data_IF_203508863800
#
_entry.id   IF_203508863800
#
_cell.length_a   1.000
_cell.length_b   1.000
_cell.length_c   1.000
_cell.angle_alpha   90.00
_cell.angle_beta   90.00
_cell.angle_gamma   90.00
#
_symmetry.space_group_name_H-M   'P 1'
#
loop_
_entity.id
_entity.type
_entity.pdbx_description
1 polymer ?
#
# COMPACT_ATOMS: atom_id res chain seq x y z
N UNK A 1 10.14 13.22 10.47
CA UNK A 1 9.12 13.88 10.26
C UNK A 1 8.74 15.37 10.34
N UNK A 2 8.06 15.93 10.09
CA UNK A 2 8.21 17.33 9.51
C UNK A 2 6.78 17.81 10.49
N UNK A 3 5.83 17.01 10.96
CA UNK A 3 4.91 17.61 12.12
C UNK A 3 5.25 16.63 13.60
N UNK A 4 4.88 17.24 14.65
CA UNK A 4 4.94 16.77 15.92
C UNK A 4 3.85 15.82 16.01
N UNK A 5 3.63 14.70 16.25
CA UNK A 5 2.64 13.47 16.16
C UNK A 5 1.77 14.24 17.94
N UNK A 6 0.17 13.82 17.59
CA UNK A 6 -0.60 14.09 18.55
C UNK A 6 -0.84 12.74 19.31
N UNK A 7 -0.27 12.60 20.62
CA UNK A 7 -0.85 11.27 21.30
C UNK A 7 -1.56 11.37 21.91
N UNK A 8 -2.30 11.85 22.48
CA UNK A 8 -3.55 12.14 22.67
C UNK A 8 -4.79 12.77 22.21
N UNK A 9 -5.44 12.53 21.34
CA UNK A 9 -6.73 13.09 20.31
C UNK A 9 -7.22 13.81 21.28
N UNK A 10 -8.16 14.63 20.45
CA UNK A 10 -9.37 15.28 21.02
C UNK A 10 -10.58 14.54 20.46
N UNK A 11 -11.39 14.16 21.02
CA UNK A 11 -12.92 13.85 20.32
C UNK A 11 -13.04 12.61 20.74
N UNK A 12 -14.64 12.08 20.87
CA UNK A 12 -15.01 10.48 21.01
C UNK A 12 -14.56 9.79 20.22
N UNK A 13 -14.70 10.48 18.43
CA UNK A 13 -14.11 9.88 17.24
C UNK A 13 -12.72 9.29 17.07
N UNK A 14 -12.25 9.87 17.07
CA UNK A 14 -10.53 10.11 17.42
C UNK A 14 -9.89 9.33 18.26
N UNK A 15 -10.78 9.25 19.90
CA UNK A 15 -9.95 8.41 20.63
C UNK A 15 -10.62 6.93 20.10
N UNK A 16 -11.70 6.49 19.93
CA UNK A 16 -12.20 5.69 18.89
C UNK A 16 -11.23 4.98 17.75
N UNK A 17 -10.92 5.52 17.24
CA UNK A 17 -10.09 5.52 15.40
C UNK A 17 -8.75 5.16 16.11
N UNK A 18 -8.06 6.23 17.25
CA UNK A 18 -6.72 5.13 18.14
C UNK A 18 -6.91 3.96 18.56
N UNK A 19 -7.77 3.99 19.33
CA UNK A 19 -8.01 2.39 19.74
C UNK A 19 -8.32 1.53 19.14
N UNK A 20 -8.80 1.51 18.30
CA UNK A 20 -9.11 0.61 16.96
C UNK A 20 -8.20 0.42 16.39
N UNK A 21 -6.77 1.51 15.46
CA UNK A 21 -5.85 1.38 15.07
C UNK A 21 -4.80 0.22 15.93
N UNK A 22 -4.95 0.41 17.47
CA UNK A 22 -3.92 -0.02 17.85
C UNK A 22 -4.34 -1.85 18.34
N UNK A 23 -6.05 -2.16 18.52
CA UNK A 23 -6.09 -3.46 18.24
C UNK A 23 -5.78 -4.11 17.17
N UNK A 24 -6.11 -3.70 15.88
CA UNK A 24 -5.84 -3.53 14.91
C UNK A 24 -4.06 -4.32 14.46
N UNK A 25 -3.42 -3.01 14.74
CA UNK A 25 -1.88 -3.13 14.48
C UNK A 25 -1.42 -3.49 15.70
N UNK A 26 -1.49 -3.60 16.38
CA UNK A 26 -0.74 -3.76 17.65
C UNK A 26 -0.43 -1.86 18.35
N UNK A 27 -0.35 -0.66 17.49
CA UNK A 27 -0.14 0.30 17.69
C UNK A 27 -0.90 1.62 16.62
N UNK A 28 -0.93 2.32 17.14
CA UNK A 28 -1.25 3.92 16.60
C UNK A 28 -0.43 4.01 15.28
N UNK A 29 -0.95 3.95 13.90
CA UNK A 29 0.34 4.25 12.81
C UNK A 29 0.17 5.62 13.31
N UNK A 30 1.55 5.97 12.58
CA UNK A 30 2.05 7.79 12.41
C UNK A 30 1.17 8.61 11.72
N UNK A 31 0.30 8.44 10.11
CA UNK A 31 -0.47 8.80 9.63
C UNK A 31 -1.34 9.56 10.77
N UNK A 32 -2.01 8.45 11.52
CA UNK A 32 -3.27 8.97 12.68
C UNK A 32 -3.14 9.85 13.94
N UNK A 33 -1.54 9.67 14.11
CA UNK A 33 -1.40 11.05 14.75
C UNK A 33 -0.71 12.31 14.58
N UNK A 34 -0.61 11.91 12.91
CA UNK A 34 -0.20 13.41 12.33
C UNK A 34 -1.32 13.70 11.30
N UNK A 35 -2.02 13.31 10.64
CA UNK A 35 -2.47 13.63 9.63
C UNK A 35 -4.27 13.97 10.28
N UNK A 36 -4.78 12.89 10.74
CA UNK A 36 -5.95 12.38 10.93
C UNK A 36 -6.72 13.49 12.40
N UNK A 37 -5.97 13.39 13.34
CA UNK A 37 -6.71 14.53 14.38
C UNK A 37 -5.93 16.14 13.64
N UNK A 38 -5.38 16.53 12.70
CA UNK A 38 -5.22 17.95 11.99
C UNK A 38 -6.67 18.00 11.21
N UNK A 39 -6.91 17.01 10.17
CA UNK A 39 -8.19 16.91 9.35
C UNK A 39 -8.89 15.47 9.85
N UNK A 40 -9.49 15.51 10.82
CA UNK A 40 -10.34 14.21 11.24
C UNK A 40 -11.74 13.86 10.01
N UNK A 41 -12.00 14.47 8.97
CA UNK A 41 -12.54 14.24 7.56
C UNK A 41 -12.58 13.11 7.11
N UNK A 42 -11.04 12.77 7.44
CA UNK A 42 -10.15 12.05 6.79
C UNK A 42 -10.74 10.44 7.16
N UNK A 43 -10.63 10.62 8.15
CA UNK A 43 -11.81 9.61 9.03
C UNK A 43 -12.43 8.72 8.39
N UNK A 44 -13.19 9.21 8.06
CA UNK A 44 -14.75 8.50 7.03
C UNK A 44 -14.20 8.22 5.51
N UNK A 45 -13.12 9.74 4.95
CA UNK A 45 -12.68 9.32 3.38
C UNK A 45 -11.86 7.66 3.84
N UNK A 46 -11.00 7.65 4.73
CA UNK A 46 -10.51 6.07 4.74
C UNK A 46 -11.17 5.37 5.02
N UNK A 47 -12.19 5.33 5.91
CA UNK A 47 -13.06 4.25 6.12
C UNK A 47 -14.04 3.41 4.95
N UNK A 48 -14.40 4.64 4.01
CA UNK A 48 -14.86 4.14 2.81
C UNK A 48 -13.74 4.20 1.89
N UNK A 49 -13.00 4.22 1.51
CA UNK A 49 -11.57 3.34 0.82
C UNK A 49 -10.99 2.14 1.38
N UNK A 50 -11.04 1.58 2.42
CA UNK A 50 -10.54 0.36 3.40
C UNK A 50 -12.01 -0.48 3.13
N UNK A 51 -13.34 0.14 3.23
CA UNK A 51 -14.17 -0.59 2.88
C UNK A 51 -14.50 -1.47 1.17
N UNK A 52 -13.77 -0.54 0.29
CA UNK A 52 -13.82 -0.77 -1.08
C UNK A 52 -12.91 -1.28 -1.38
N UNK A 53 -11.76 -0.85 -0.94
CA UNK A 53 -10.43 -2.17 -1.25
C UNK A 53 -10.65 -3.47 -0.60
N UNK A 54 -11.47 -3.97 0.32
CA UNK A 54 -11.68 -5.06 1.42
C UNK A 54 -13.10 -6.09 0.75
N UNK A 55 -14.00 -4.93 0.11
CA UNK A 55 -14.92 -6.06 -0.56
C UNK A 55 -15.12 -5.54 -2.42
N UNK A 56 -14.55 -4.55 -2.58
CA UNK A 56 -14.50 -4.23 -3.88
C UNK A 56 -13.42 -4.62 -5.01
N UNK A 57 -12.43 -4.83 -4.28
CA UNK A 57 -11.43 -4.90 -5.07
C UNK A 57 -11.07 -6.53 -5.54
N UNK A 58 -11.19 -7.36 -6.21
CA UNK A 58 -11.07 -8.71 -6.66
C UNK A 58 -9.69 -9.66 -6.87
N UNK A 59 -8.88 -8.59 -7.28
CA UNK A 59 -7.36 -9.08 -7.54
C UNK A 59 -6.94 -10.25 -6.39
N UNK A 60 -6.07 -10.97 -7.05
CA UNK A 60 -5.29 -12.02 -6.05
C UNK A 60 -4.65 -11.13 -4.96
N UNK A 61 -4.77 -11.71 -4.01
CA UNK A 61 -4.20 -10.43 -2.79
C UNK A 61 -2.44 -10.88 -3.08
N UNK A 62 -1.85 -11.40 -3.32
CA UNK A 62 -0.35 -12.07 -3.74
C UNK A 62 -0.11 -10.49 -4.72
N UNK A 63 -0.88 -10.12 -5.41
CA UNK A 63 -0.55 -9.67 -6.79
C UNK A 63 -0.65 -8.03 -6.36
N UNK A 64 -2.09 -7.85 -5.33
CA UNK A 64 -2.62 -6.69 -4.74
C UNK A 64 -1.35 -5.98 -4.00
N UNK A 65 -0.39 -6.66 -2.88
CA UNK A 65 0.41 -6.17 -2.30
C UNK A 65 1.75 -5.72 -3.09
N UNK A 66 2.00 -6.62 -3.79
CA UNK A 66 2.87 -6.65 -5.07
C UNK A 66 2.81 -5.04 -5.72
N UNK A 67 1.55 -5.13 -6.34
CA UNK A 67 1.63 -3.57 -6.82
C UNK A 67 1.64 -3.04 -6.17
N UNK A 68 1.11 -2.50 -4.23
CA UNK A 68 1.18 -1.55 -3.88
C UNK A 68 2.54 -1.53 -3.02
N UNK A 69 3.47 -2.37 -2.90
CA UNK A 69 4.70 -2.66 -2.28
C UNK A 69 5.48 -1.98 -3.51
N UNK A 70 5.67 -2.02 -4.83
CA UNK A 70 6.37 -1.91 -5.67
C UNK A 70 6.27 -0.24 -6.18
N UNK A 71 5.00 0.21 -6.08
CA UNK A 71 4.64 1.57 -5.94
C UNK A 71 5.29 2.48 -5.14
N UNK A 72 5.29 1.71 -3.89
CA UNK A 72 6.00 2.57 -2.75
C UNK A 72 7.52 2.61 -2.63
N UNK A 73 8.04 1.66 -3.13
CA UNK A 73 9.63 1.09 -3.46
C UNK A 73 10.16 1.87 -4.17
N UNK A 74 9.36 2.54 -5.81
CA UNK A 74 9.61 3.89 -6.71
C UNK A 74 9.96 4.67 -5.98
N UNK A 75 8.74 4.84 -5.27
CA UNK A 75 8.64 6.67 -4.69
C UNK A 75 9.20 6.49 -3.30
N UNK A 76 9.58 5.74 -2.92
CA UNK A 76 10.74 5.82 -1.65
C UNK A 76 10.07 5.85 -0.18
N UNK A 77 8.44 5.28 -0.59
CA UNK A 77 7.70 5.62 0.75
C UNK A 77 7.90 4.50 1.49
N UNK A 78 8.95 4.26 2.40
CA UNK A 78 9.64 3.57 3.66
C UNK A 78 7.94 3.29 4.69
N UNK A 79 6.82 4.45 5.12
CA UNK A 79 6.03 4.03 5.65
C UNK A 79 5.38 2.80 4.69
N UNK A 80 4.78 2.93 4.07
CA UNK A 80 4.35 2.56 2.80
C UNK A 80 4.55 1.33 2.65
N UNK A 81 5.44 0.72 2.19
CA UNK A 81 6.53 -0.46 2.18
C UNK A 81 6.26 -1.18 3.12
N UNK A 82 6.50 -0.44 4.65
CA UNK A 82 6.53 -1.30 6.08
C UNK A 82 4.97 -1.61 6.18
N UNK A 83 4.38 -0.93 6.05
CA UNK A 83 2.54 -1.40 6.20
C UNK A 83 2.11 -2.12 5.09
N UNK A 84 2.39 -1.92 4.08
CA UNK A 84 2.11 -3.40 2.92
C UNK A 84 2.55 -4.73 3.16
N UNK A 85 3.90 -4.50 3.04
CA UNK A 85 4.45 -6.20 3.68
C UNK A 85 3.80 -6.85 5.28
N UNK A 86 3.72 -5.65 6.05
CA UNK A 86 2.78 -6.14 7.27
C UNK A 86 1.49 -7.13 6.85
N UNK A 87 0.78 -6.37 5.81
CA UNK A 87 -0.47 -6.42 5.41
C UNK A 87 -0.35 -8.18 4.76
N UNK A 88 0.84 -7.93 3.96
CA UNK A 88 1.47 -9.44 3.05
C UNK A 88 1.30 -10.37 4.06
N UNK A 89 2.31 -10.49 5.00
CA UNK A 89 2.42 -11.23 6.00
C UNK A 89 1.06 -12.03 6.72
N UNK A 90 0.19 -11.07 6.63
CA UNK A 90 -0.92 -10.90 7.77
C UNK A 90 -1.75 -11.98 7.24
N UNK A 91 -2.23 -12.02 5.59
CA UNK A 91 -2.35 -12.66 4.62
C UNK A 91 -1.83 -13.99 4.24
N UNK A 92 -0.89 -14.13 5.08
CA UNK A 92 0.21 -15.32 5.16
C UNK A 92 0.60 -15.66 3.80
N UNK A 93 1.32 -14.23 2.91
CA UNK A 93 1.71 -14.40 1.85
C UNK A 93 3.04 -14.70 1.84
N UNK A 94 3.89 -15.58 0.89
CA UNK A 94 5.13 -15.85 0.96
C UNK A 94 5.96 -14.55 0.81
N UNK A 95 6.67 -14.37 1.38
CA UNK A 95 8.07 -12.81 1.23
C UNK A 95 9.31 -13.16 0.19
N UNK A 96 9.15 -14.17 -0.38
CA UNK A 96 10.36 -14.08 -1.53
C UNK A 96 9.93 -13.57 -2.95
N UNK A 97 8.63 -13.00 -3.31
CA UNK A 97 8.59 -12.44 -4.63
C UNK A 97 8.81 -10.92 -3.82
N UNK A 98 8.45 -10.63 -2.50
CA UNK A 98 8.45 -9.36 -2.19
C UNK A 98 9.81 -9.03 -1.99
N UNK A 99 10.49 -9.68 -1.81
CA UNK A 99 11.93 -9.36 -1.23
C UNK A 99 12.80 -9.26 -2.81
N UNK A 100 12.22 -10.33 -3.98
CA UNK A 100 12.87 -10.25 -5.17
C UNK A 100 12.06 -8.96 -6.36
N UNK A 101 11.10 -8.32 -4.99
CA UNK A 101 10.59 -7.20 -6.35
C UNK A 101 11.24 -6.25 -7.10
N UNK A 102 12.15 -5.60 -6.66
CA UNK A 102 13.06 -4.63 -7.36
C UNK A 102 13.67 -5.54 -8.34
N UNK A 103 13.63 -6.85 -8.54
CA UNK A 103 14.73 -7.62 -9.51
C UNK A 103 13.16 -8.65 -10.25
N UNK A 104 11.72 -8.15 -10.34
CA UNK A 104 10.59 -8.90 -11.29
C UNK A 104 11.02 -8.51 -12.38
N UNK A 105 11.66 -8.12 -13.40
CA UNK A 105 11.80 -8.36 -14.88
C UNK A 105 12.47 -9.31 -14.87
N UNK A 106 14.00 -9.65 -13.77
CA UNK A 106 14.47 -10.84 -14.47
C UNK A 106 14.40 -12.16 -13.32
N UNK A 107 13.60 -11.99 -12.40
CA UNK A 107 13.87 -13.02 -11.17
C UNK A 107 12.43 -14.36 -11.61
N UNK A 108 12.85 -15.66 -11.94
CA UNK A 108 12.39 -16.55 -12.15
C UNK A 108 10.67 -16.45 -11.39
N UNK A 109 11.04 -16.05 -10.04
CA UNK A 109 9.74 -16.13 -8.88
C UNK A 109 8.44 -15.62 -9.76
N UNK A 110 8.58 -14.47 -11.20
CA UNK A 110 7.68 -13.99 -11.01
C UNK A 110 6.98 -14.52 -12.81
N UNK A 111 5.65 -14.91 -12.38
CA UNK A 111 4.66 -15.17 -13.82
C UNK A 111 4.57 -14.07 -15.26
N UNK A 112 4.65 -14.17 -16.18
CA UNK A 112 4.21 -13.24 -16.90
C UNK A 112 3.33 -12.36 -16.88
N UNK A 113 2.15 -12.74 -16.40
CA UNK A 113 0.97 -11.81 -16.06
C UNK A 113 1.58 -10.95 -14.54
N UNK A 114 1.99 -11.60 -13.80
CA UNK A 114 2.62 -10.91 -12.90
C UNK A 114 3.68 -9.40 -13.02
N UNK A 115 4.85 -9.95 -14.45
CA UNK A 115 5.53 -8.71 -14.78
C UNK A 115 4.89 -7.83 -15.49
N UNK A 116 3.20 -8.33 -16.21
CA UNK A 116 3.08 -7.32 -17.35
C UNK A 116 2.43 -6.42 -16.42
N UNK A 117 1.34 -6.61 -14.93
CA UNK A 117 1.27 -5.73 -13.94
C UNK A 117 2.20 -4.97 -13.33
N UNK A 118 3.34 -5.48 -13.02
CA UNK A 118 4.60 -4.30 -12.61
C UNK A 118 4.81 -3.96 -13.62
N UNK A 119 4.90 -4.18 -14.65
CA UNK A 119 5.74 -3.19 -15.71
C UNK A 119 4.83 -1.81 -15.84
N UNK A 120 3.35 -2.48 -15.71
CA UNK A 120 2.28 -1.16 -15.75
C UNK A 120 2.25 -0.14 -14.83
N UNK A 121 2.45 -0.52 -13.50
CA UNK A 121 2.62 0.04 -12.24
C UNK A 121 3.59 0.51 -12.63
N UNK A 122 5.24 0.34 -12.99
CA UNK A 122 6.27 0.74 -13.04
C UNK A 122 6.13 1.88 -13.31
N UNK A 123 5.72 1.73 -15.02
CA UNK A 123 5.52 2.78 -16.01
C UNK A 123 4.53 4.41 -15.51
N UNK A 124 3.44 3.66 -14.80
CA UNK A 124 2.82 4.70 -14.34
C UNK A 124 3.14 5.43 -13.51
N UNK A 125 4.12 4.76 -12.51
CA UNK A 125 4.59 5.72 -11.37
C UNK A 125 5.76 6.13 -11.71
N UNK A 126 6.42 6.35 -12.64
CA UNK A 126 7.65 6.89 -12.83
C UNK A 126 7.57 7.74 -13.59
N UNK A 127 6.39 7.65 -14.96
CA UNK A 127 6.44 8.35 -16.14
C UNK A 127 5.12 9.39 -16.02
N UNK A 128 3.87 8.65 -15.13
CA UNK A 128 2.66 8.97 -14.95
C UNK A 128 1.92 8.64 -16.39
N UNK A 129 2.55 7.97 -16.90
CA UNK A 129 1.81 7.59 -18.46
C UNK A 129 2.87 6.16 -18.57
N UNK A 130 1.85 5.15 -19.41
CA UNK A 130 1.86 3.87 -20.14
C UNK A 130 2.04 3.73 -21.45
N UNK A 131 3.28 3.10 -22.09
CA UNK A 131 3.27 2.82 -23.57
C UNK A 131 2.39 2.16 -23.94
N UNK A 132 1.79 2.31 -25.10
CA UNK A 132 0.69 1.33 -25.88
C UNK A 132 0.86 -0.25 -25.73
N UNK A 133 2.78 -0.25 -25.89
CA UNK A 133 3.22 -1.85 -25.80
C UNK A 133 3.14 -2.37 -24.42
N UNK A 134 2.78 -1.45 -23.15
CA UNK A 134 2.96 -2.00 -22.04
C UNK A 134 1.68 -2.24 -21.77
N UNK A 135 0.52 -1.59 -21.94
CA UNK A 135 -0.63 -1.70 -22.10
C UNK A 135 -1.31 -2.89 -22.91
N UNK A 136 -0.74 -2.81 -24.25
CA UNK A 136 -1.31 -4.68 -24.68
C UNK A 136 -0.94 -5.77 -24.54
N UNK A 137 0.81 -5.73 -24.06
CA UNK A 137 0.89 -6.65 -22.94
C UNK A 137 0.04 -7.29 -21.90
N UNK A 138 -0.24 -5.77 -21.08
CA UNK A 138 -1.17 -5.63 -20.01
C UNK A 138 -2.21 -6.73 -20.39
N UNK A 139 -3.13 -6.39 -21.58
CA UNK A 139 -4.23 -6.89 -21.55
C UNK A 139 -4.08 -8.33 -22.30
N UNK A 140 -3.58 -9.03 -22.60
CA UNK A 140 -2.97 -9.90 -22.73
C UNK A 140 -3.35 -11.14 -21.69
N UNK A 141 -3.13 -10.46 -20.41
CA UNK A 141 -3.30 -10.87 -19.03
C UNK A 141 -4.40 -10.68 -18.20
N UNK A 142 -4.74 -9.92 -18.33
CA UNK A 142 -6.08 -8.96 -17.28
C UNK A 142 -7.11 -8.90 -18.47
N UNK A 143 -8.37 -8.85 -17.80
CA UNK A 143 -9.71 -8.07 -18.34
C UNK A 143 -9.86 -6.81 -17.49
N UNK A 144 -10.56 -5.76 -18.78
CA UNK A 144 -10.64 -4.27 -18.37
C UNK A 144 -10.89 -3.71 -17.29
N UNK A 145 -12.08 -4.87 -16.38
CA UNK A 145 -12.11 -4.57 -14.26
C UNK A 145 -10.90 -4.78 -13.70
N UNK A 146 -9.90 -5.66 -14.40
CA UNK A 146 -8.78 -6.38 -13.38
C UNK A 146 -8.12 -5.31 -14.02
N UNK A 147 -7.42 -4.74 -14.81
CA UNK A 147 -6.65 -3.22 -15.53
C UNK A 147 -7.23 -2.37 -14.62
N UNK A 148 -8.32 -1.81 -14.41
CA UNK A 148 -9.17 -0.64 -13.67
C UNK A 148 -8.75 -1.17 -12.65
N UNK A 149 -8.71 -1.91 -11.69
CA UNK A 149 -8.64 -2.48 -10.47
C UNK A 149 -6.89 -2.29 -10.01
N UNK A 150 -5.77 -2.33 -10.94
CA UNK A 150 -4.51 -2.20 -10.75
C UNK A 150 -4.18 -1.27 -11.15
N UNK A 151 -4.77 0.01 -11.80
CA UNK A 151 -4.93 1.33 -11.70
C UNK A 151 -5.36 1.87 -10.48
N UNK A 152 -6.56 1.68 -10.30
CA UNK A 152 -6.67 2.15 -8.81
C UNK A 152 -5.83 1.72 -7.47
N UNK A 153 -5.73 0.70 -7.22
CA UNK A 153 -4.22 0.32 -6.25
C UNK A 153 -3.33 1.36 -6.74
N UNK A 154 -2.55 1.30 -7.53
CA UNK A 154 -1.84 2.40 -7.94
C UNK A 154 -1.62 3.92 -7.54
N UNK A 155 -2.92 4.02 -8.09
CA UNK A 155 -2.85 5.57 -8.09
C UNK A 155 -3.38 6.15 -6.50
N UNK A 156 -4.22 5.19 -5.54
CA UNK A 156 -4.37 5.10 -4.28
C UNK A 156 -3.37 5.14 -3.41
N UNK A 157 -1.76 4.06 -3.81
CA UNK A 157 -0.50 4.17 -3.23
C UNK A 157 0.07 5.34 -3.16
N UNK A 158 -0.09 5.95 -4.54
CA UNK A 158 0.71 7.28 -4.99
C UNK A 158 -0.07 8.38 -4.12
N UNK A 159 -1.12 8.07 -3.99
CA UNK A 159 -1.90 9.15 -3.19
C UNK A 159 -1.71 9.09 -1.75
N UNK A 160 -0.93 8.07 -1.15
CA UNK A 160 -0.83 8.07 0.54
C UNK A 160 0.74 8.12 0.50
N UNK A 161 1.61 7.90 -1.01
CA UNK A 161 3.19 8.29 -0.53
C UNK A 161 3.34 9.64 -0.48
N UNK A 162 2.59 10.43 -1.52
CA UNK A 162 2.44 11.65 -1.62
C UNK A 162 1.98 12.88 -0.19
N UNK A 163 1.39 12.13 0.50
CA UNK A 163 1.28 12.38 1.80
C UNK A 163 1.96 11.92 2.76
N UNK A 164 3.04 10.58 2.85
CA UNK A 164 3.88 10.44 3.69
C UNK A 164 5.62 11.07 3.63
N UNK A 165 5.87 11.22 2.05
CA UNK A 165 7.10 11.34 1.63
C UNK A 165 7.30 13.13 2.57
N UNK A 166 6.13 13.91 2.06
CA UNK A 166 6.38 15.23 2.63
C UNK A 166 6.37 15.50 3.33
N UNK A 167 5.62 14.92 4.78
CA UNK A 167 5.89 15.04 5.95
C UNK A 167 7.13 13.51 7.13
N UNK A 168 7.93 13.47 6.15
CA UNK A 168 8.67 12.55 6.31
C UNK A 168 8.21 11.79 7.35
N UNK A 169 7.26 11.01 7.04
CA UNK A 169 6.64 9.95 8.38
C UNK A 169 7.14 8.21 7.70
N UNK A 170 8.41 7.95 8.30
CA UNK A 170 8.81 7.15 8.20
C UNK A 170 8.63 5.69 8.48
N UNK A 171 8.85 4.17 8.26
CA UNK A 171 8.39 3.21 8.69
C UNK A 171 8.19 3.30 10.15
N UNK A 172 6.97 2.31 10.25
CA UNK A 172 6.45 2.24 11.96
C UNK A 172 6.75 1.18 12.27
N UNK A 173 8.30 0.24 11.32
CA UNK A 173 8.30 -1.67 11.80
C UNK A 173 7.57 -2.17 12.30
N UNK A 174 6.17 -2.27 11.18
CA UNK A 174 4.69 -2.97 11.36
C UNK A 174 5.27 -4.43 10.45
N UNK A 175 6.07 -4.58 9.68
CA UNK A 175 6.94 -5.78 9.21
C UNK A 175 7.35 -6.72 10.25
N UNK A 176 8.61 -6.02 10.88
CA UNK A 176 9.45 -6.70 11.93
C UNK A 176 8.48 -7.00 13.18
N UNK A 177 7.08 -6.30 13.42
CA UNK A 177 5.97 -6.69 14.67
C UNK A 177 5.15 -8.29 14.14
N UNK A 178 4.91 -7.70 12.98
CA UNK A 178 4.04 -8.86 12.77
C UNK A 178 4.99 -10.23 12.40
N UNK A 179 5.92 -9.95 11.84
CA UNK A 179 7.18 -11.54 12.04
C UNK A 179 7.34 -12.14 13.24
N UNK A 180 6.95 -11.29 14.15
CA UNK A 180 7.61 -11.62 15.92
C UNK A 180 6.77 -12.37 16.47
N UNK A 181 5.08 -11.82 15.79
CA UNK A 181 3.93 -13.00 16.23
C UNK A 181 3.42 -13.97 15.49
N UNK A 182 4.10 -14.40 14.32
CA UNK A 182 4.16 -15.45 13.83
C UNK A 182 5.13 -16.68 14.14
N UNK A 183 6.16 -15.95 15.36
CA UNK A 183 7.32 -17.58 15.71
C UNK A 183 6.61 -17.64 16.89
#
# INVERSE_FOLDING_TARGET
>A
MRLEPIEKPKGLMMRMAFWMTRRQLGKVMTPMKVLYPRMPGMLRLSYEIQKFETKGIRLEPALHYMVVTLASQINGCSFCVDLARAMAIREHLGMEKFDALSEYGTSPLFSDRERAALTYVEEATRHRRVSDATFETLRKHFRDWEIAEITWLNALENYYNLINIPLEIGSDGFCAMVERQMV
#
